data_IF_558982179539
#
_entry.id   IF_558982179539
#
_cell.length_a   1.000
_cell.length_b   1.000
_cell.length_c   1.000
_cell.angle_alpha   90.00
_cell.angle_beta   90.00
_cell.angle_gamma   90.00
#
_symmetry.space_group_name_H-M   'P 1'
#
loop_
_entity.id
_entity.type
_entity.pdbx_description
1 polymer ?
#
# COMPACT_ATOMS: atom_id res chain seq x y z
N UNK A 1 23.05 12.56 19.63
CA UNK A 1 24.44 12.43 18.85
C UNK A 1 24.23 11.85 17.69
N UNK A 2 23.40 11.03 17.18
CA UNK A 2 23.03 10.61 16.27
C UNK A 2 22.53 11.19 15.03
N UNK A 3 21.47 12.04 15.01
CA UNK A 3 20.70 12.88 14.33
C UNK A 3 22.06 14.05 14.14
N UNK A 4 23.23 14.53 15.11
CA UNK A 4 23.45 15.63 14.50
C UNK A 4 24.55 15.04 13.95
N UNK A 5 25.25 14.15 14.12
CA UNK A 5 26.02 13.04 12.77
C UNK A 5 25.23 13.44 11.15
N UNK A 6 23.89 13.06 11.50
CA UNK A 6 23.19 12.51 9.65
C UNK A 6 23.48 13.97 9.58
N UNK A 7 23.46 14.87 9.90
CA UNK A 7 23.42 16.91 9.17
C UNK A 7 24.45 16.67 8.54
N UNK A 8 25.57 16.27 8.88
CA UNK A 8 27.06 16.46 8.12
C UNK A 8 26.78 15.61 6.60
N UNK A 9 26.21 14.30 6.68
CA UNK A 9 25.99 14.39 4.94
C UNK A 9 25.12 14.94 3.99
N UNK A 10 25.78 15.50 2.96
CA UNK A 10 25.34 16.55 1.93
C UNK A 10 24.43 15.62 0.84
N UNK A 11 24.38 14.65 0.60
CA UNK A 11 23.38 14.15 -0.44
C UNK A 11 22.72 12.60 0.57
N UNK A 12 22.07 13.06 2.04
CA UNK A 12 21.20 11.90 2.36
C UNK A 12 20.10 11.77 2.33
N UNK A 13 19.52 10.58 1.95
CA UNK A 13 17.73 10.54 2.08
C UNK A 13 17.75 9.39 2.96
N UNK A 14 16.24 9.50 3.15
CA UNK A 14 15.12 8.64 3.91
C UNK A 14 14.34 7.53 3.44
N UNK A 15 14.59 6.89 2.94
CA UNK A 15 13.44 6.11 2.43
C UNK A 15 12.55 5.42 3.74
N UNK A 16 11.37 5.58 4.24
CA UNK A 16 10.66 4.86 4.67
C UNK A 16 9.50 4.31 4.33
N UNK A 17 9.66 3.13 4.63
CA UNK A 17 8.46 1.82 4.03
C UNK A 17 7.48 2.24 4.61
N UNK A 18 6.29 2.32 3.77
CA UNK A 18 4.87 2.44 4.14
C UNK A 18 4.08 2.15 3.09
N UNK A 19 3.28 1.47 2.90
CA UNK A 19 2.52 0.84 1.83
C UNK A 19 0.47 1.26 2.43
N UNK A 20 -0.01 2.02 3.17
CA UNK A 20 -0.64 2.72 3.15
C UNK A 20 -0.87 3.84 4.41
N UNK A 21 -2.30 3.72 4.58
CA UNK A 21 -2.84 5.23 6.10
C UNK A 21 -3.23 4.20 6.48
N UNK A 22 -3.14 4.48 8.28
CA UNK A 22 -3.97 4.26 9.74
C UNK A 22 -3.81 2.30 9.74
N UNK A 23 -4.60 2.21 10.13
CA UNK A 23 -5.16 0.54 10.44
C UNK A 23 -5.27 -0.83 8.81
N UNK A 24 -4.73 0.43 7.84
CA UNK A 24 -4.60 -0.53 6.47
C UNK A 24 -3.08 -0.65 6.61
N UNK A 25 -2.22 0.05 6.83
CA UNK A 25 -0.90 0.17 7.06
C UNK A 25 -0.52 -0.89 8.06
N UNK A 26 -1.13 -0.70 9.53
CA UNK A 26 -1.08 -1.89 10.57
C UNK A 26 -1.25 -3.23 9.99
N UNK A 27 -2.42 -2.97 9.52
CA UNK A 27 -3.09 -4.56 8.81
C UNK A 27 -1.88 -4.98 8.29
N UNK A 28 -1.06 -4.49 6.72
CA UNK A 28 -0.27 -4.58 6.54
C UNK A 28 1.29 -5.40 7.19
N UNK A 29 1.62 -4.05 7.80
CA UNK A 29 2.85 -4.20 8.35
C UNK A 29 3.00 -4.95 9.83
N UNK A 30 2.65 -6.22 10.60
CA UNK A 30 2.67 -6.54 11.61
C UNK A 30 3.24 -5.95 12.73
N UNK A 31 3.45 -5.37 13.85
CA UNK A 31 3.59 -4.64 15.13
C UNK A 31 4.19 -3.54 14.65
N UNK A 32 3.24 -2.68 13.65
CA UNK A 32 3.11 -1.12 13.18
C UNK A 32 2.54 -0.73 14.14
N UNK A 33 2.61 0.84 14.01
CA UNK A 33 1.25 1.25 14.69
C UNK A 33 1.55 3.15 13.76
N UNK A 34 0.32 3.41 12.96
CA UNK A 34 0.45 4.33 12.46
C UNK A 34 0.72 5.49 12.95
N UNK A 35 0.08 5.40 14.21
CA UNK A 35 -0.40 6.97 15.28
C UNK A 35 1.50 6.86 15.40
N UNK A 36 2.47 6.20 15.81
CA UNK A 36 3.38 6.40 16.40
C UNK A 36 4.78 6.88 15.12
N UNK A 37 4.24 5.78 13.83
CA UNK A 37 5.24 6.31 12.47
C UNK A 37 4.48 8.10 12.47
N UNK A 38 3.80 8.41 12.26
CA UNK A 38 3.25 9.62 12.18
C UNK A 38 3.77 10.93 13.37
N UNK A 39 3.81 10.60 14.14
CA UNK A 39 4.62 11.45 15.57
C UNK A 39 5.76 11.19 15.27
N UNK A 40 6.42 10.07 14.70
CA UNK A 40 7.64 10.14 14.42
C UNK A 40 8.16 11.36 13.49
N UNK A 41 7.41 10.89 12.08
CA UNK A 41 7.04 11.44 11.06
C UNK A 41 7.35 13.09 11.42
N UNK A 42 6.59 13.36 11.87
CA UNK A 42 6.26 14.81 12.03
C UNK A 42 7.40 15.81 12.63
N UNK A 43 8.35 14.33 13.90
CA UNK A 43 9.42 14.69 14.32
C UNK A 43 10.55 14.80 13.66
N UNK A 44 11.01 14.02 12.70
CA UNK A 44 11.98 13.39 11.88
C UNK A 44 11.85 14.43 10.64
N UNK A 45 11.01 15.09 10.29
CA UNK A 45 10.34 15.87 9.00
C UNK A 45 10.83 17.18 9.27
N UNK A 46 10.50 17.71 11.01
CA UNK A 46 11.30 18.80 10.89
C UNK A 46 12.70 19.53 10.80
N UNK A 47 13.26 18.42 11.07
CA UNK A 47 14.76 17.95 10.65
C UNK A 47 15.19 17.81 9.38
N UNK A 48 14.73 17.29 8.55
CA UNK A 48 14.62 16.39 7.47
C UNK A 48 14.36 16.74 6.40
N UNK A 49 13.07 17.40 5.95
CA UNK A 49 12.02 17.70 5.54
C UNK A 49 11.93 17.13 4.01
N UNK A 50 13.29 17.60 2.93
CA UNK A 50 13.18 17.56 2.23
C UNK A 50 14.30 16.37 1.41
N UNK A 51 14.76 15.48 2.41
CA UNK A 51 15.33 14.43 2.40
C UNK A 51 14.64 12.70 2.93
N UNK A 52 13.06 12.84 2.61
CA UNK A 52 12.41 12.21 3.42
C UNK A 52 11.64 11.81 1.83
N UNK A 53 11.39 10.15 1.77
CA UNK A 53 10.71 9.76 0.36
C UNK A 53 10.08 8.31 1.07
N UNK A 54 8.72 8.11 0.81
CA UNK A 54 8.07 6.61 0.77
C UNK A 54 7.93 6.04 -0.42
N UNK A 55 8.48 4.69 0.38
CA UNK A 55 8.52 3.84 -0.13
C UNK A 55 7.42 2.64 -0.40
N UNK A 56 6.77 2.62 -1.00
CA UNK A 56 5.46 2.05 -1.06
C UNK A 56 4.95 1.33 -2.57
N UNK A 57 4.72 -0.27 -1.46
CA UNK A 57 5.01 -1.58 -2.36
C UNK A 57 3.46 -1.70 -2.56
N UNK A 58 2.89 -1.69 -3.61
CA UNK A 58 1.91 -1.96 -4.48
C UNK A 58 1.48 -3.34 -4.21
N UNK A 59 0.02 -3.64 -3.61
CA UNK A 59 -0.42 -5.22 -3.95
C UNK A 59 -1.55 -5.58 -3.51
N UNK A 60 -2.42 -6.61 -3.60
CA UNK A 60 -3.74 -6.67 -3.34
C UNK A 60 -4.31 -6.08 -2.25
N UNK A 61 -3.82 -5.24 -1.01
CA UNK A 61 -4.52 -4.80 0.16
C UNK A 61 -5.11 -3.43 -0.61
N UNK A 62 -3.75 -2.98 -1.28
CA UNK A 62 -3.70 -1.04 -1.08
C UNK A 62 -3.83 -1.07 -2.21
N UNK A 63 -4.06 -1.94 -3.40
CA UNK A 63 -4.88 -0.88 -4.62
C UNK A 63 -5.71 -0.25 -4.81
N UNK A 64 -6.93 -0.46 -4.30
CA UNK A 64 -8.66 -0.15 -4.36
C UNK A 64 -8.66 1.53 -3.46
N UNK A 65 -7.56 1.62 -2.64
CA UNK A 65 -7.87 2.72 -1.76
C UNK A 65 -6.27 3.90 -2.10
N UNK A 66 -5.89 3.42 -2.86
CA UNK A 66 -3.97 3.79 -3.02
C UNK A 66 -3.85 5.19 -3.16
N UNK A 67 -5.34 5.75 -3.92
CA UNK A 67 -5.26 7.33 -4.03
C UNK A 67 -5.04 7.63 -2.79
N UNK A 68 -5.78 7.18 -1.51
CA UNK A 68 -5.87 7.86 -0.38
C UNK A 68 -4.26 7.93 0.47
N UNK A 69 -3.74 6.95 0.32
CA UNK A 69 -2.47 7.11 0.73
C UNK A 69 -1.60 8.30 -0.10
N UNK A 70 -1.70 8.35 -1.68
CA UNK A 70 -1.04 9.09 -2.40
C UNK A 70 -1.31 10.51 -1.98
N UNK A 71 -2.72 10.78 -1.68
CA UNK A 71 -3.32 12.36 -1.41
C UNK A 71 -2.59 12.68 -0.30
N UNK A 72 -2.62 11.67 1.08
CA UNK A 72 -1.67 11.82 2.45
C UNK A 72 -0.29 12.14 2.22
N UNK A 73 -0.17 11.58 1.68
CA UNK A 73 1.93 12.06 1.24
C UNK A 73 1.88 13.45 0.70
N UNK A 74 0.76 13.87 -0.60
CA UNK A 74 1.33 14.80 -1.20
C UNK A 74 0.51 15.78 -0.15
N UNK A 75 -0.31 15.84 0.82
CA UNK A 75 -0.90 16.97 1.77
C UNK A 75 0.40 17.41 2.67
N UNK A 76 1.10 16.43 3.38
CA UNK A 76 2.29 16.67 4.24
C UNK A 76 3.37 16.64 3.60
N UNK A 77 3.71 16.76 1.85
CA UNK A 77 4.51 17.44 0.62
C UNK A 77 6.09 16.39 1.16
N UNK A 78 5.46 15.08 0.82
CA UNK A 78 6.50 13.79 1.03
C UNK A 78 6.45 13.10 -0.18
N UNK A 79 7.03 12.82 -1.11
CA UNK A 79 7.55 12.00 -2.61
C UNK A 79 6.59 10.94 -2.49
N UNK A 80 6.59 10.02 -3.01
CA UNK A 80 6.31 8.38 -2.85
C UNK A 80 6.52 7.75 -4.17
N UNK A 81 7.52 6.79 -4.17
CA UNK A 81 8.19 5.86 -4.91
C UNK A 81 6.90 4.75 -4.92
N UNK A 82 6.72 4.75 -5.64
CA UNK A 82 5.88 3.30 -6.22
C UNK A 82 6.83 2.04 -6.37
N UNK A 83 6.58 1.19 -5.89
CA UNK A 83 6.81 -0.85 -6.38
C UNK A 83 5.94 -1.28 -6.69
N UNK A 84 6.33 -2.74 -6.72
CA UNK A 84 5.29 -3.55 -6.74
C UNK A 84 5.78 -4.77 -6.40
N UNK A 85 5.06 -5.58 -5.71
CA UNK A 85 4.87 -6.66 -4.70
C UNK A 85 5.40 -7.57 -6.03
N UNK A 86 6.53 -8.63 -6.28
CA UNK A 86 6.58 -9.63 -6.88
C UNK A 86 7.00 -10.62 -6.46
N UNK A 87 6.81 -10.74 -4.85
CA UNK A 87 6.67 -12.36 -3.74
C UNK A 87 6.32 -11.74 -2.49
N UNK A 88 5.26 -12.83 -2.23
CA UNK A 88 4.16 -13.79 -2.71
C UNK A 88 3.57 -13.48 -3.54
N UNK A 89 3.67 -14.39 -4.74
CA UNK A 89 2.84 -14.90 -6.13
C UNK A 89 1.51 -13.77 -6.02
N UNK A 90 0.97 -14.10 -4.95
CA UNK A 90 -0.50 -13.93 -4.67
C UNK A 90 -0.64 -12.68 -4.50
N UNK A 91 0.09 -12.07 -3.73
CA UNK A 91 0.21 -10.74 -3.90
C UNK A 91 0.72 -9.83 -4.65
N UNK A 92 0.84 -9.80 -5.76
CA UNK A 92 1.10 -9.39 -7.18
C UNK A 92 -0.33 -9.42 -7.74
N UNK A 93 -0.34 -7.78 -8.19
CA UNK A 93 -1.67 -7.15 -8.51
C UNK A 93 -1.77 -7.57 -10.47
N UNK A 94 -0.75 -7.94 -11.17
CA UNK A 94 -1.07 -8.92 -12.08
C UNK A 94 -2.04 -10.31 -11.97
N UNK A 95 -2.17 -10.37 -10.54
CA UNK A 95 -2.63 -11.81 -10.59
C UNK A 95 -4.16 -11.89 -10.07
N UNK A 96 -4.68 -10.27 -9.72
CA UNK A 96 -5.91 -10.40 -10.09
C UNK A 96 -6.95 -10.60 -10.54
N UNK A 97 -8.15 -11.26 -10.53
CA UNK A 97 -8.95 -11.72 -10.71
C UNK A 97 -9.57 -10.64 -12.46
N UNK A 98 -9.57 -10.93 -13.52
CA UNK A 98 -10.16 -10.33 -14.63
C UNK A 98 -11.19 -9.35 -14.56
N UNK A 99 -11.85 -9.74 -13.82
CA UNK A 99 -12.96 -8.77 -13.15
C UNK A 99 -13.15 -7.66 -12.22
N UNK A 100 -11.84 -8.11 -11.44
CA UNK A 100 -11.33 -7.15 -10.21
C UNK A 100 -10.87 -5.95 -11.58
N UNK A 101 -9.57 -6.83 -12.12
CA UNK A 101 -8.92 -5.58 -12.65
C UNK A 101 -10.01 -4.65 -13.50
N UNK A 102 -10.95 -5.03 -14.32
CA UNK A 102 -11.91 -4.01 -14.90
C UNK A 102 -12.40 -3.03 -13.87
N UNK A 103 -12.77 -3.68 -12.92
CA UNK A 103 -13.37 -2.73 -11.47
C UNK A 103 -12.55 -1.72 -11.37
N UNK A 104 -10.96 -2.04 -10.94
CA UNK A 104 -10.33 -1.07 -10.86
C UNK A 104 -9.34 -0.03 -11.94
N UNK A 105 -9.97 -0.26 -13.15
CA UNK A 105 -9.64 0.18 -14.27
C UNK A 105 -10.23 1.23 -14.42
N UNK A 106 -11.99 0.73 -14.25
CA UNK A 106 -13.04 1.90 -14.18
C UNK A 106 -13.06 3.00 -13.40
N UNK A 107 -12.82 2.35 -11.83
CA UNK A 107 -12.20 3.17 -11.25
C UNK A 107 -11.25 4.57 -10.81
N UNK A 108 -10.09 3.99 -11.81
CA UNK A 108 -9.24 5.10 -11.89
C UNK A 108 -8.65 5.37 -13.44
N UNK A 109 -10.15 5.56 -14.55
CA UNK A 109 -10.46 5.72 -15.89
C UNK A 109 -9.72 7.22 -15.88
N UNK A 110 -10.29 7.95 -15.02
CA UNK A 110 -9.83 10.01 -15.32
C UNK A 110 -9.00 9.91 -14.38
N UNK A 111 -8.63 9.47 -13.42
CA UNK A 111 -6.78 9.93 -12.81
C UNK A 111 -6.01 10.36 -13.08
N UNK A 112 -5.69 11.94 -12.53
CA UNK A 112 -4.59 12.55 -13.09
C UNK A 112 -3.42 12.01 -12.85
N UNK A 113 -3.22 11.23 -11.81
CA UNK A 113 -1.90 10.77 -10.95
C UNK A 113 -1.44 10.07 -11.69
N UNK A 114 -0.04 10.44 -12.13
CA UNK A 114 1.29 9.51 -12.66
C UNK A 114 1.45 8.37 -12.07
N UNK A 115 1.19 7.89 -11.09
CA UNK A 115 1.70 7.03 -9.69
C UNK A 115 0.37 5.96 -10.18
N UNK A 116 -1.30 6.59 -10.48
CA UNK A 116 -2.28 6.17 -10.26
C UNK A 116 -2.13 4.90 -12.24
N UNK A 117 -1.90 5.67 -12.93
CA UNK A 117 -1.56 5.49 -14.47
C UNK A 117 -0.60 4.41 -14.24
N UNK A 118 0.79 4.79 -13.71
CA UNK A 118 1.75 3.51 -13.55
C UNK A 118 1.18 2.24 -13.04
N UNK A 119 0.58 2.42 -11.63
CA UNK A 119 -0.03 0.96 -11.00
C UNK A 119 -1.17 0.38 -12.50
N UNK A 120 -2.30 1.45 -13.12
CA UNK A 120 -3.19 0.61 -14.23
C UNK A 120 -2.22 0.10 -15.34
N UNK A 121 -1.21 0.89 -15.71
CA UNK A 121 -0.24 0.10 -16.49
C UNK A 121 0.28 -1.47 -16.00
N UNK A 122 0.37 -1.80 -14.91
CA UNK A 122 1.25 -2.85 -14.22
C UNK A 122 0.16 -3.91 -14.09
N UNK A 123 -1.05 -3.52 -13.40
CA UNK A 123 -2.56 -4.36 -12.98
C UNK A 123 -2.79 -4.67 -14.50
N UNK A 124 -2.76 -4.41 -16.17
CA UNK A 124 -2.98 -5.17 -17.11
C UNK A 124 -1.94 -6.06 -17.71
N UNK A 125 -0.85 -6.16 -17.44
CA UNK A 125 -0.18 -7.18 -17.27
C UNK A 125 -0.66 -8.41 -17.53
N UNK A 126 -0.15 -9.49 -18.10
CA UNK A 126 -0.54 -10.77 -18.17
C UNK A 126 -0.43 -11.06 -16.62
N UNK A 127 -1.17 -12.22 -16.19
CA UNK A 127 -1.41 -12.64 -15.15
C UNK A 127 -2.22 -13.85 -14.84
N UNK A 128 -2.62 -14.41 -13.82
CA UNK A 128 -3.33 -15.63 -13.28
C UNK A 128 -3.74 -15.20 -12.20
N UNK A 129 -5.01 -16.02 -12.31
CA UNK A 129 -6.47 -15.63 -10.98
C UNK A 129 -5.49 -16.01 -9.49
N UNK A 130 -5.16 -15.70 -8.69
CA UNK A 130 -4.67 -16.34 -7.73
C UNK A 130 -5.32 -15.86 -6.20
N UNK A 131 -6.78 -15.58 -6.54
CA UNK A 131 -8.04 -15.47 -5.73
C UNK A 131 -7.66 -16.62 -4.55
N UNK A 132 -7.85 -17.91 -4.60
CA UNK A 132 -7.88 -18.65 -4.00
C UNK A 132 -6.65 -18.94 -3.00
N UNK A 133 -5.44 -18.66 -3.24
CA UNK A 133 -4.56 -17.88 -2.65
C UNK A 133 -4.47 -16.98 -2.03
N UNK A 134 -4.75 -15.60 -2.26
CA UNK A 134 -4.73 -14.90 -1.36
C UNK A 134 -5.74 -14.82 0.02
N UNK A 135 -6.97 -15.20 -0.58
CA UNK A 135 -8.13 -15.71 0.68
C UNK A 135 -7.62 -16.55 1.75
N UNK A 136 -6.57 -17.70 1.32
CA UNK A 136 -5.98 -18.50 2.15
C UNK A 136 -5.03 -17.88 2.83
N UNK A 137 -4.58 -16.81 2.48
CA UNK A 137 -3.39 -16.14 2.92
C UNK A 137 -3.60 -15.28 4.08
N UNK A 138 -5.09 -14.25 3.62
CA UNK A 138 -5.96 -13.67 4.59
C UNK A 138 -6.05 -14.12 5.85
N UNK A 139 -7.02 -15.22 5.75
CA UNK A 139 -8.00 -16.37 6.54
C UNK A 139 -6.77 -17.07 7.73
N UNK A 140 -5.46 -17.29 7.10
CA UNK A 140 -4.14 -17.67 7.76
C UNK A 140 -3.89 -16.35 8.69
N UNK A 141 -3.82 -15.23 8.36
CA UNK A 141 -2.86 -14.16 9.20
C UNK A 141 -3.92 -13.48 9.98
N UNK A 142 -5.38 -13.51 9.54
CA UNK A 142 -6.51 -12.88 10.39
C UNK A 142 -6.62 -14.11 11.30
N UNK A 143 -6.61 -15.06 11.56
CA UNK A 143 -6.21 -16.15 12.34
C UNK A 143 -5.09 -15.69 13.75
N UNK A 144 -3.85 -15.35 12.89
CA UNK A 144 -2.42 -16.10 13.28
C UNK A 144 -2.42 -14.08 14.26
N UNK A 145 -2.75 -12.95 13.55
CA UNK A 145 -2.76 -11.87 14.47
C UNK A 145 -4.01 -11.61 15.25
N UNK A 146 -5.01 -12.18 14.92
CA UNK A 146 -6.16 -11.81 15.74
C UNK A 146 -6.65 -10.08 15.25
N UNK A 147 -6.89 -10.49 13.77
CA UNK A 147 -7.05 -9.22 13.10
C UNK A 147 -8.40 -9.27 12.33
N UNK A 148 -8.66 -8.55 11.52
CA UNK A 148 -9.47 -8.89 9.96
C UNK A 148 -9.20 -8.20 9.18
N UNK A 149 -9.20 -9.01 8.27
CA UNK A 149 -8.75 -8.25 7.16
C UNK A 149 -10.49 -7.42 6.06
N UNK A 150 -11.53 -7.91 6.59
CA UNK A 150 -13.00 -7.72 6.06
C UNK A 150 -13.13 -6.19 7.25
N UNK A 151 -12.69 -6.01 8.43
CA UNK A 151 -13.12 -4.93 9.19
C UNK A 151 -12.36 -3.55 8.61
N UNK A 152 -10.89 -3.97 8.74
CA UNK A 152 -9.66 -2.95 8.06
C UNK A 152 -10.31 -2.61 6.60
N UNK A 153 -10.42 -3.21 5.55
CA UNK A 153 -10.84 -3.31 3.85
C UNK A 153 -12.02 -3.55 3.97
N UNK A 154 -12.88 -2.70 4.24
CA UNK A 154 -14.36 -2.96 4.17
C UNK A 154 -15.14 -2.98 2.86
N UNK A 155 -14.44 -1.64 2.21
CA UNK A 155 -15.05 -1.93 0.90
C UNK A 155 -14.55 -2.68 0.20
N UNK A 156 -13.02 -2.48 0.04
CA UNK A 156 -12.40 -3.78 -0.52
C UNK A 156 -12.81 -4.75 -0.53
N UNK A 157 -12.98 -5.38 0.90
CA UNK A 157 -12.95 -7.07 1.07
C UNK A 157 -14.38 -7.04 0.73
N UNK A 158 -15.51 -6.46 0.31
CA UNK A 158 -17.22 -6.35 -0.14
C UNK A 158 -17.01 -6.66 -1.46
N UNK A 159 -15.98 -5.75 -2.27
CA UNK A 159 -15.93 -5.91 -3.68
C UNK A 159 -15.62 -6.99 -3.90
N UNK A 160 -14.01 -8.08 -3.71
CA UNK A 160 -14.08 -8.92 -3.33
C UNK A 160 -14.71 -10.40 -3.32
N UNK A 161 -15.56 -10.03 -2.20
CA UNK A 161 -16.34 -11.35 -1.87
C UNK A 161 -17.89 -11.09 -2.79
N UNK A 162 -18.29 -10.19 -3.51
CA UNK A 162 -19.44 -10.06 -4.11
C UNK A 162 -19.25 -10.81 -5.44
N UNK A 163 -17.86 -11.04 -5.84
CA UNK A 163 -17.61 -11.36 -6.78
C UNK A 163 -17.69 -13.28 -6.68
N UNK A 164 -17.93 -13.78 -5.69
CA UNK A 164 -18.05 -15.32 -5.39
C UNK A 164 -16.87 -15.90 -5.45
N UNK A 165 -15.83 -15.13 -5.11
CA UNK A 165 -13.97 -15.60 -4.78
C UNK A 165 -14.04 -16.83 -3.21
N UNK A 166 -15.37 -16.69 -2.43
CA UNK A 166 -15.65 -17.04 -0.83
C UNK A 166 -16.37 -18.17 -1.48
N UNK A 167 -15.54 -20.19 -1.57
CA UNK A 167 -16.23 -20.67 -1.45
C UNK A 167 -15.26 -21.47 -0.34
#
# INVERSE_FOLDING_TARGET
KFVSQLKNFKTLKFAISIDDIYERNDYQREMSDFNVIEENLIKFSSIFHKKIIFNCTINWYNIWEIEEFFKYADDINIPVSVQFVTAPVHLNIINLPIKIKKLINEKYKSAPDERIKLIVNRLNLPGKDLSFNFFNHVKHYDKLRNNSFTDVFSEWSRILLNEKYYV
#
